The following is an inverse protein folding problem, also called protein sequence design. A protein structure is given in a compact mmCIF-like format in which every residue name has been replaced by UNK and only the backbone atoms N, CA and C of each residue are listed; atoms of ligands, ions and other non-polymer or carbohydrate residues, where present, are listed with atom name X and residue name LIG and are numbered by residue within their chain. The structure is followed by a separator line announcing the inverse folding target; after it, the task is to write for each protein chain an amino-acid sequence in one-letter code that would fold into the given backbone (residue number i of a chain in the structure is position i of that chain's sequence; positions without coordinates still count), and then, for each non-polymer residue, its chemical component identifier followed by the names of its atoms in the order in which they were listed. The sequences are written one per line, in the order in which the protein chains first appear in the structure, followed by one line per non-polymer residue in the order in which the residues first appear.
data_IF_281906195206
#
_entry.id   IF_281906195206
#
_cell.length_a   1.000
_cell.length_b   1.000
_cell.length_c   1.000
_cell.angle_alpha   90.00
_cell.angle_beta   90.00
_cell.angle_gamma   90.00
#
_symmetry.space_group_name_H-M   'P 1'
#
loop_
_entity.id
_entity.type
_entity.pdbx_description
1 polymer ?
#
# COMPACT_ATOMS: atom_id res chain seq x y z
N UNK A 1 3.33 -7.97 23.92
CA UNK A 1 4.39 -8.41 22.51
C UNK A 1 4.04 -7.57 21.48
N UNK A 2 5.74 -7.33 21.82
CA UNK A 2 6.25 -6.84 20.52
C UNK A 2 6.52 -7.15 19.39
N UNK A 3 5.07 -7.11 18.39
CA UNK A 3 4.85 -7.35 16.51
C UNK A 3 5.99 -6.83 16.12
N UNK A 4 6.66 -5.52 16.23
CA UNK A 4 7.60 -5.06 15.35
C UNK A 4 8.80 -5.44 15.65
N UNK A 5 8.84 -6.23 16.77
CA UNK A 5 10.07 -7.42 17.44
C UNK A 5 10.50 -8.38 16.18
N UNK A 6 9.46 -9.07 16.45
CA UNK A 6 9.07 -10.16 14.58
C UNK A 6 9.27 -9.87 13.44
N UNK A 7 8.76 -8.45 12.90
CA UNK A 7 8.94 -8.41 12.01
C UNK A 7 10.41 -7.39 11.47
N UNK A 8 11.44 -6.92 12.56
CA UNK A 8 12.50 -6.35 12.54
C UNK A 8 13.94 -7.90 12.52
N UNK A 9 13.21 -8.82 13.51
CA UNK A 9 14.34 -9.79 13.87
C UNK A 9 14.14 -11.13 13.42
N UNK A 10 13.24 -11.67 12.82
CA UNK A 10 13.49 -12.47 12.32
C UNK A 10 13.56 -12.67 10.64
N UNK A 11 14.87 -13.52 10.17
CA UNK A 11 15.49 -13.37 8.77
C UNK A 11 14.49 -14.57 8.15
N UNK A 12 13.75 -15.30 8.85
CA UNK A 12 12.72 -16.19 7.77
C UNK A 12 11.02 -15.30 6.99
N UNK A 13 10.78 -15.49 6.29
CA UNK A 13 9.87 -14.79 5.67
C UNK A 13 8.88 -15.33 5.94
N UNK A 14 8.69 -17.04 6.49
CA UNK A 14 7.28 -17.46 6.85
C UNK A 14 7.11 -17.04 7.91
N UNK A 15 8.04 -17.13 9.35
CA UNK A 15 7.57 -16.20 10.88
C UNK A 15 7.14 -14.74 10.47
N UNK A 16 7.84 -13.81 9.47
CA UNK A 16 7.48 -12.61 9.22
C UNK A 16 5.99 -12.56 8.46
N UNK A 17 5.72 -13.56 7.48
CA UNK A 17 4.09 -13.54 7.17
C UNK A 17 3.10 -14.03 7.70
N UNK A 18 3.38 -14.77 9.08
CA UNK A 18 2.38 -15.10 10.12
C UNK A 18 2.55 -13.95 10.77
N UNK A 19 3.38 -13.07 11.43
CA UNK A 19 3.07 -11.97 12.04
C UNK A 19 2.12 -11.20 11.67
N UNK A 20 2.32 -10.57 10.32
CA UNK A 20 1.98 -9.53 9.85
C UNK A 20 0.29 -10.21 10.10
N UNK A 21 0.11 -11.58 9.42
CA UNK A 21 -1.50 -12.03 9.51
C UNK A 21 -2.04 -12.42 10.62
N UNK A 22 -1.45 -12.56 11.95
CA UNK A 22 -1.93 -12.42 13.46
C UNK A 22 -2.20 -11.05 13.44
N UNK A 23 -1.23 -9.86 13.23
CA UNK A 23 -2.07 -8.89 13.21
C UNK A 23 -3.20 -8.16 12.82
N UNK A 24 -3.63 -8.81 11.78
CA UNK A 24 -5.04 -8.40 10.63
C UNK A 24 -5.86 -8.65 11.63
N UNK A 25 -5.71 -10.24 12.06
CA UNK A 25 -6.48 -11.03 12.24
C UNK A 25 -7.05 -10.40 14.25
N UNK A 26 -6.07 -10.06 15.05
CA UNK A 26 -6.43 -9.65 16.31
C UNK A 26 -7.16 -8.14 15.79
N UNK A 27 -6.17 -7.33 15.13
CA UNK A 27 -6.78 -5.86 14.93
C UNK A 27 -8.40 -5.78 13.96
N UNK A 28 -8.68 -7.04 13.85
CA UNK A 28 -10.16 -7.56 13.05
C UNK A 28 -11.31 -7.65 14.12
N UNK A 29 -10.52 -8.68 14.78
CA UNK A 29 -11.24 -9.13 16.34
C UNK A 29 -11.55 -7.79 17.63
N UNK A 30 -10.67 -6.78 17.13
CA UNK A 30 -11.16 -5.54 18.30
C UNK A 30 -12.65 -5.17 17.64
N UNK A 31 -13.59 -4.97 18.98
CA UNK A 31 -14.83 -4.66 18.78
C UNK A 31 -14.72 -2.85 19.15
N UNK A 32 -13.65 -2.29 19.46
CA UNK A 32 -13.85 -0.79 19.95
C UNK A 32 -11.95 -0.67 19.73
N UNK A 33 -11.76 0.53 19.42
CA UNK A 33 -10.05 1.36 19.59
C UNK A 33 -9.14 1.21 20.75
N UNK A 34 -10.59 1.28 21.96
CA UNK A 34 -9.90 1.42 23.22
C UNK A 34 -9.40 -0.26 23.91
N UNK A 35 -9.96 -1.12 23.48
CA UNK A 35 -9.50 -2.48 23.77
C UNK A 35 -8.18 -2.77 22.96
N UNK A 36 -7.83 -1.92 21.84
CA UNK A 36 -6.87 -2.67 21.01
C UNK A 36 -6.05 -1.29 20.82
N UNK A 37 -5.56 -0.66 22.15
CA UNK A 37 -5.07 0.55 21.89
C UNK A 37 -3.35 0.61 21.77
N UNK A 38 -3.00 -1.01 22.41
CA UNK A 38 -1.41 -0.74 22.60
C UNK A 38 -1.25 -1.23 21.16
N UNK A 39 -1.98 -2.13 20.21
CA UNK A 39 -2.06 -2.94 18.68
C UNK A 39 -2.27 -1.40 17.88
N UNK A 40 -2.90 -0.70 18.23
CA UNK A 40 -2.68 0.67 17.12
C UNK A 40 -1.98 1.39 17.43
N UNK A 41 -0.59 1.57 18.45
CA UNK A 41 0.29 2.57 18.62
C UNK A 41 1.27 1.81 17.44
N UNK A 42 1.37 0.38 17.80
CA UNK A 42 2.37 -0.76 16.56
C UNK A 42 1.99 -0.03 15.21
N UNK A 43 0.32 -0.06 14.86
CA UNK A 43 0.00 0.04 13.09
C UNK A 43 1.50 0.67 12.53
N UNK A 44 1.97 2.01 12.86
CA UNK A 44 2.78 3.30 12.02
C UNK A 44 3.98 2.24 11.79
N UNK A 45 4.31 1.36 12.52
CA UNK A 45 5.93 0.63 12.56
C UNK A 45 5.72 -0.60 11.56
N UNK A 46 4.28 -1.12 12.21
CA UNK A 46 3.68 -2.52 11.01
C UNK A 46 4.25 -1.98 9.84
N UNK A 47 3.12 -1.10 9.49
CA UNK A 47 2.85 -0.47 8.17
C UNK A 47 4.89 -0.30 7.48
N UNK A 48 5.19 0.54 8.23
CA UNK A 48 6.49 1.03 7.32
C UNK A 48 7.26 0.17 7.15
N UNK A 49 7.84 -0.43 8.35
CA UNK A 49 8.50 -2.12 8.03
C UNK A 49 8.14 -2.80 6.68
N UNK A 50 6.55 -3.43 6.86
CA UNK A 50 6.19 -4.38 6.07
C UNK A 50 6.23 -4.17 5.09
N UNK A 51 5.76 -2.75 4.08
CA UNK A 51 6.17 -2.22 3.09
C UNK A 51 7.42 -1.99 2.31
N UNK A 52 8.59 -2.46 3.33
CA UNK A 52 9.53 -2.40 2.87
C UNK A 52 10.62 -3.87 3.67
N UNK A 53 9.96 -4.64 3.48
CA UNK A 53 10.40 -6.44 3.95
C UNK A 53 10.62 -6.72 2.02
N UNK A 54 11.59 -7.52 2.13
CA UNK A 54 12.17 -8.21 0.95
C UNK A 54 11.33 -9.15 0.72
N UNK A 55 10.44 -10.18 1.19
CA UNK A 55 9.46 -10.23 0.77
C UNK A 55 7.94 -10.33 0.53
N UNK A 56 7.52 -9.79 -0.99
CA UNK A 56 6.79 -9.29 -1.36
C UNK A 56 4.99 -9.98 -0.87
N UNK A 57 4.96 -11.01 0.08
CA UNK A 57 4.05 -11.46 0.89
C UNK A 57 3.73 -10.95 1.50
N UNK A 58 4.90 -10.32 2.75
CA UNK A 58 4.66 -9.67 3.78
C UNK A 58 4.51 -8.35 3.49
N UNK A 59 4.77 -7.63 2.27
CA UNK A 59 4.22 -6.44 1.90
C UNK A 59 3.01 -6.60 1.28
N UNK A 60 3.06 -7.54 0.40
CA UNK A 60 1.09 -8.06 0.02
C UNK A 60 0.09 -8.28 1.63
N UNK A 61 0.56 -8.53 2.31
CA UNK A 61 -0.25 -8.75 4.05
C UNK A 61 -0.14 -7.27 4.28
N UNK A 62 1.26 -6.54 4.96
CA UNK A 62 0.99 -4.88 4.95
C UNK A 62 -0.41 -4.59 4.33
N UNK A 63 -0.68 -4.94 2.87
CA UNK A 63 -1.54 -3.80 1.90
C UNK A 63 -3.00 -4.39 2.75
N UNK A 64 -3.00 -5.45 2.69
CA UNK A 64 -4.50 -5.55 3.47
C UNK A 64 -4.53 -5.57 4.65
N UNK A 65 -3.45 -5.31 5.75
CA UNK A 65 -3.45 -4.50 6.56
C UNK A 65 -4.01 -2.70 6.70
N UNK A 66 -3.62 -2.17 5.61
CA UNK A 66 -3.94 -0.68 5.23
C UNK A 66 -5.07 -0.71 4.98
N UNK A 67 -5.71 -1.71 3.56
CA UNK A 67 -7.48 -2.16 3.51
C UNK A 67 -8.13 -2.14 4.58
N UNK A 68 -7.79 -2.88 6.20
CA UNK A 68 -8.56 -3.06 6.92
C UNK A 68 -8.83 -1.95 7.62
N UNK A 69 -7.80 -1.16 7.74
CA UNK A 69 -7.75 0.49 8.23
C UNK A 69 -9.05 1.44 7.15
N UNK A 70 -8.20 1.55 6.35
CA UNK A 70 -8.88 2.14 5.24
C UNK A 70 -10.62 1.90 5.19
N UNK A 71 -11.03 0.08 5.45
CA UNK A 71 -12.23 0.07 5.88
C UNK A 71 -13.03 0.32 7.20
N UNK A 72 -12.40 0.60 8.19
CA UNK A 72 -12.63 1.18 9.01
C UNK A 72 -12.82 2.49 9.45
N UNK A 73 -12.14 3.05 8.52
CA UNK A 73 -11.94 4.77 8.29
C UNK A 73 -12.66 5.66 8.18
N UNK A 74 -13.44 4.58 6.86
CA UNK A 74 -14.26 4.74 5.70
C UNK A 74 -15.90 3.50 5.13
N UNK A 75 -16.11 3.11 6.44
CA UNK A 75 -17.02 2.12 6.09
C UNK A 75 -17.98 2.53 4.98
N UNK A 76 -18.15 1.56 3.84
CA UNK A 76 -19.68 1.55 3.02
C UNK A 76 -20.76 1.97 3.50
N UNK A 77 -21.31 2.58 3.23
CA UNK A 77 -22.85 3.21 3.20
C UNK A 77 -23.69 1.90 3.47
N UNK A 78 -24.10 1.47 4.39
CA UNK A 78 -25.26 0.74 4.69
C UNK A 78 -26.24 0.99 3.70
N UNK A 79 -26.88 -0.15 3.43
CA UNK A 79 -27.84 0.21 2.39
C UNK A 79 -28.80 0.78 2.84
N UNK A 80 -29.10 2.23 2.91
CA UNK A 80 -30.63 2.56 3.29
C UNK A 80 -31.48 1.90 3.47
N UNK A 81 -32.39 2.24 4.48
CA UNK A 81 -33.61 1.10 4.64
C UNK A 81 -34.72 2.07 3.43
N UNK A 82 -34.98 1.19 2.33
CA UNK A 82 -36.14 1.88 0.96
C UNK A 82 -37.20 2.54 1.31
N UNK A 83 -37.45 2.73 3.09
CA UNK A 83 -38.60 3.53 3.46
C UNK A 83 -37.99 4.79 4.19
N UNK A 84 -36.36 4.56 4.40
CA UNK A 84 -36.04 5.57 5.28
C UNK A 84 -35.85 7.10 4.80
N UNK A 85 -37.37 8.10 5.50
CA UNK A 85 -37.51 9.20 5.31
C UNK A 85 -36.37 10.10 5.54
N UNK A 86 -35.88 10.61 4.67
CA UNK A 86 -34.35 11.96 5.19
C UNK A 86 -35.20 13.42 4.38
N UNK A 87 -34.95 13.91 5.61
CA UNK A 87 -35.06 15.75 5.60
C UNK A 87 -33.72 16.36 4.88
N UNK A 88 -34.47 17.16 3.71
CA UNK A 88 -33.12 18.07 3.32
C UNK A 88 -32.17 18.88 4.34
N UNK A 89 -32.78 19.25 5.08
CA UNK A 89 -32.21 20.21 6.18
C UNK A 89 -31.14 18.76 6.97
N UNK A 90 -31.41 17.51 7.55
CA UNK A 90 -30.91 17.07 7.92
C UNK A 90 -30.11 16.05 7.10
N UNK A 91 -30.00 16.15 5.89
CA UNK A 91 -28.99 16.03 5.19
C UNK A 91 -27.93 16.71 4.45
N UNK A 92 -28.44 18.13 4.43
CA UNK A 92 -27.03 19.26 4.64
C UNK A 92 -26.36 19.30 5.61
N UNK A 93 -26.81 19.43 6.91
CA UNK A 93 -26.37 19.10 8.36
C UNK A 93 -25.55 17.96 8.49
N UNK A 94 -25.99 16.83 7.92
CA UNK A 94 -25.07 15.12 7.65
C UNK A 94 -24.05 15.31 6.78
N UNK A 95 -24.08 16.41 5.58
CA UNK A 95 -23.08 16.19 4.82
C UNK A 95 -21.66 17.11 5.55
N UNK A 96 -21.87 18.11 6.13
CA UNK A 96 -21.14 19.26 6.70
C UNK A 96 -20.53 18.55 8.08
N UNK A 97 -21.43 17.75 9.08
CA UNK A 97 -20.74 17.21 9.88
C UNK A 97 -19.56 15.93 9.20
N UNK A 98 -20.33 15.38 8.62
CA UNK A 98 -19.28 14.14 7.80
C UNK A 98 -18.28 14.40 7.23
N UNK A 99 -18.47 15.46 6.74
CA UNK A 99 -17.13 16.12 6.09
C UNK A 99 -15.56 16.32 7.19
N UNK A 100 -15.94 17.36 8.23
CA UNK A 100 -15.27 17.13 9.37
C UNK A 100 -14.51 15.83 10.05
N UNK A 101 -15.81 15.19 9.88
CA UNK A 101 -15.46 13.42 10.71
C UNK A 101 -14.43 12.64 9.93
N UNK A 102 -14.69 13.16 7.91
CA UNK A 102 -13.70 12.22 7.18
C UNK A 102 -12.58 13.15 6.65
N UNK A 103 -12.74 14.30 6.83
CA UNK A 103 -10.72 14.75 6.85
C UNK A 103 -10.20 14.58 7.84
N UNK A 104 -10.89 14.61 9.29
CA UNK A 104 -9.88 13.80 10.67
C UNK A 104 -9.98 12.18 10.36
N UNK A 105 -10.43 11.65 9.53
CA UNK A 105 -10.60 9.89 9.32
C UNK A 105 -9.19 10.57 8.32
N UNK A 106 -9.38 11.27 7.13
CA UNK A 106 -8.10 10.99 6.36
C UNK A 106 -6.59 11.09 7.32
N UNK A 107 -6.64 12.14 7.85
CA UNK A 107 -5.43 12.84 9.03
C UNK A 107 -5.20 11.56 9.46
N UNK A 108 -6.40 11.13 10.21
CA UNK A 108 -6.16 9.56 11.03
C UNK A 108 -4.67 8.71 10.22
N UNK A 109 -4.96 8.35 9.27
CA UNK A 109 -4.76 7.43 8.29
C UNK A 109 -3.36 7.85 7.79
N UNK A 110 -3.30 9.48 7.35
CA UNK A 110 -1.70 9.85 6.86
C UNK A 110 -0.87 9.23 7.94
N UNK A 111 -1.68 10.35 9.37
CA UNK A 111 -0.89 9.99 10.41
C UNK A 111 0.02 8.09 10.80
N UNK A 112 -0.61 7.06 10.68
CA UNK A 112 -0.54 6.32 11.13
C UNK A 112 0.09 5.53 9.53
N UNK A 113 0.83 6.46 8.83
CA UNK A 113 1.07 6.21 7.53
C UNK A 113 0.77 5.02 6.29
N UNK A 114 -0.49 4.60 6.70
CA UNK A 114 -1.17 4.29 5.85
C UNK A 114 -1.21 5.03 4.09
N UNK A 115 -1.64 6.04 3.88
CA UNK A 115 -0.96 6.89 2.78
C UNK A 115 0.20 6.25 2.19
N UNK A 116 0.96 6.65 3.05
CA UNK A 116 2.47 5.96 2.45
C UNK A 116 3.03 4.56 2.44
N UNK A 117 1.88 3.92 2.88
CA UNK A 117 2.31 2.32 2.30
C UNK A 117 1.88 1.94 0.92
N UNK A 118 0.56 2.52 0.83
CA UNK A 118 -0.12 2.71 -0.51
C UNK A 118 0.78 3.23 -1.42
N UNK A 119 1.22 4.09 -1.33
CA UNK A 119 2.19 5.18 -2.64
C UNK A 119 3.46 4.48 -2.71
N UNK A 120 4.52 3.79 -1.85
CA UNK A 120 5.21 2.91 -1.54
C UNK A 120 4.48 1.47 -2.52
N UNK A 121 3.86 0.82 -2.26
CA UNK A 121 3.09 -0.41 -3.29
C UNK A 121 2.73 0.00 -4.36
N UNK A 122 2.32 1.11 -4.73
CA UNK A 122 1.79 1.33 -5.95
C UNK A 122 3.18 1.73 -7.12
N UNK A 123 4.53 1.51 -6.77
CA UNK A 123 5.47 1.53 -7.44
C UNK A 123 6.44 0.18 -6.95
N UNK A 124 5.77 -0.71 -6.54
CA UNK A 124 6.47 -1.66 -6.23
C UNK A 124 6.96 -2.54 -7.49
N UNK A 125 7.85 -3.52 -7.21
CA UNK A 125 8.34 -4.38 -8.51
C UNK A 125 7.30 -5.58 -8.77
N UNK A 126 7.03 -5.58 -7.72
CA UNK A 126 5.95 -7.20 -7.29
C UNK A 126 5.01 -6.67 -7.73
N UNK A 127 4.10 -6.92 -8.91
CA UNK A 127 3.01 -6.87 -9.22
C UNK A 127 1.64 -6.96 -8.45
N UNK A 128 1.66 -7.95 -8.12
CA UNK A 128 0.69 -8.51 -7.04
C UNK A 128 0.53 -7.20 -5.69
N UNK A 129 1.71 -6.46 -5.44
CA UNK A 129 1.81 -5.54 -4.30
C UNK A 129 1.37 -4.10 -5.02
N UNK A 130 1.36 -4.16 -6.53
CA UNK A 130 1.56 -3.02 -6.88
C UNK A 130 -0.36 -2.87 -7.53
N UNK A 131 -0.51 -3.93 -7.56
CA UNK A 131 -1.65 -3.96 -8.22
C UNK A 131 -2.78 -3.70 -7.06
N UNK A 132 -2.45 -4.01 -5.97
CA UNK A 132 -3.41 -4.17 -4.02
C UNK A 132 -3.24 -2.83 -4.05
N UNK A 133 -2.20 -2.09 -3.94
CA UNK A 133 -1.71 -0.71 -3.76
C UNK A 133 -2.61 0.04 -4.42
N UNK A 134 -2.21 0.00 -6.02
CA UNK A 134 -3.25 0.53 -6.81
C UNK A 134 -4.52 0.41 -6.62
N UNK A 135 -6.00 -0.43 -6.62
CA UNK A 135 -6.86 -0.55 -5.90
C UNK A 135 -7.06 0.40 -4.88
N UNK A 136 -6.38 -0.06 -3.86
CA UNK A 136 -6.88 0.81 -2.74
C UNK A 136 -6.79 2.45 -2.79
N UNK A 137 -5.55 3.02 -3.56
CA UNK A 137 -5.87 4.38 -3.70
C UNK A 137 -6.80 4.84 -4.63
N UNK A 138 -7.32 4.01 -5.75
CA UNK A 138 -8.61 4.09 -6.66
C UNK A 138 -10.01 4.45 -6.01
N UNK A 139 -9.92 3.38 -4.47
CA UNK A 139 -10.72 3.75 -3.51
C UNK A 139 -10.90 4.31 -2.83
N UNK A 140 -9.81 5.11 -1.81
CA UNK A 140 -9.25 6.44 -1.05
C UNK A 140 -9.85 7.06 -2.31
N UNK A 141 -9.57 7.28 -3.42
CA UNK A 141 -9.63 8.47 -4.59
C UNK A 141 -11.40 8.60 -4.41
N UNK A 142 -12.14 7.80 -4.52
CA UNK A 142 -13.61 7.49 -4.66
C UNK A 142 -14.23 8.35 -3.27
N UNK A 143 -13.65 7.70 -2.71
CA UNK A 143 -14.43 8.35 -1.15
C UNK A 143 -13.83 9.91 -0.77
N UNK A 144 -12.45 10.22 -1.27
CA UNK A 144 -12.29 11.80 -0.93
C UNK A 144 -12.06 13.20 -1.47
N UNK A 145 -12.16 12.22 -3.25
CA UNK A 145 -11.86 13.80 -4.08
C UNK A 145 -13.39 14.27 -4.38
N UNK A 146 -14.65 13.55 -4.21
CA UNK A 146 -16.06 14.02 -4.00
C UNK A 146 -16.02 15.35 -3.09
N UNK A 147 -15.23 15.35 -2.00
CA UNK A 147 -15.47 16.02 -0.47
C UNK A 147 -14.53 17.26 -0.98
N UNK A 148 -13.19 16.93 -0.72
CA UNK A 148 -11.87 17.97 -1.11
C UNK A 148 -12.60 19.04 -2.28
N UNK A 149 -13.21 18.83 -3.42
CA UNK A 149 -14.18 20.06 -4.40
C UNK A 149 -14.91 21.23 -3.77
N UNK A 150 -14.93 21.03 -2.42
CA UNK A 150 -15.99 21.71 -1.30
C UNK A 150 -15.09 22.25 0.00
N UNK A 151 -13.23 21.85 0.34
CA UNK A 151 -12.94 22.54 1.40
C UNK A 151 -11.50 21.90 1.55
N UNK A 152 -10.43 22.41 2.41
CA UNK A 152 -9.38 22.49 2.65
C UNK A 152 -8.81 20.64 2.22
N UNK A 153 -7.30 21.07 2.25
CA UNK A 153 -6.50 20.15 1.79
C UNK A 153 -6.21 19.25 3.07
N UNK A 154 -5.72 18.19 3.09
CA UNK A 154 -5.01 17.20 4.32
C UNK A 154 -4.10 16.73 2.86
N UNK A 155 -2.91 16.77 3.65
CA UNK A 155 -1.18 16.93 3.50
C UNK A 155 -0.57 15.68 3.75
N UNK A 156 0.00 15.20 2.34
CA UNK A 156 0.88 13.58 2.52
C UNK A 156 2.65 14.34 2.60
N UNK A 157 3.51 14.46 3.18
CA UNK A 157 4.69 14.53 3.80
C UNK A 157 5.13 13.66 2.53
N UNK A 158 5.90 14.00 1.50
CA UNK A 158 7.10 13.46 0.87
C UNK A 158 8.11 12.71 1.11
N UNK A 159 8.29 11.76 2.05
CA UNK A 159 9.18 10.74 2.11
C UNK A 159 9.66 10.08 0.62
N UNK A 160 10.74 10.69 -0.01
CA UNK A 160 11.56 9.20 -0.90
C UNK A 160 12.00 8.46 -0.34
N UNK A 161 11.84 7.49 -1.01
CA UNK A 161 11.91 5.87 -0.33
C UNK A 161 13.35 5.77 -0.74
N UNK A 162 14.30 6.51 -0.07
CA UNK A 162 15.67 6.70 -0.10
C UNK A 162 16.17 5.86 0.72
N UNK A 163 16.40 4.60 -0.44
CA UNK A 163 17.83 4.14 0.35
C UNK A 163 18.60 4.70 0.27
N UNK A 164 19.11 4.83 1.42
CA UNK A 164 20.80 5.63 2.09
C UNK A 164 21.18 5.66 3.42
N UNK A 165 22.37 4.50 3.02
CA UNK A 165 23.48 4.42 3.97
C UNK A 165 23.53 5.75 5.20
N UNK A 166 24.30 5.15 6.12
CA UNK A 166 24.62 6.13 7.40
C UNK A 166 25.83 7.18 7.06
N UNK A 167 25.61 8.37 7.76
CA UNK A 167 26.65 9.73 7.75
C UNK A 167 26.38 11.25 6.96
N UNK A 168 25.40 12.02 7.53
CA UNK A 168 26.39 13.10 7.39
C UNK A 168 25.29 13.86 6.84
N UNK A 169 25.01 15.15 7.58
CA UNK A 169 24.26 16.31 7.83
C UNK A 169 23.20 16.46 6.62
N UNK A 170 22.17 16.37 7.17
CA UNK A 170 21.13 17.57 5.68
C UNK A 170 20.58 18.69 6.50
N UNK A 171 20.70 19.85 5.94
CA UNK A 171 19.91 20.74 6.02
C UNK A 171 18.15 20.64 6.43
N UNK A 172 17.93 21.12 7.58
CA UNK A 172 16.14 21.08 7.00
C UNK A 172 15.35 21.49 6.21
N UNK A 173 15.49 20.98 4.71
CA UNK A 173 14.32 21.17 3.88
C UNK A 173 13.16 20.79 4.46
N UNK A 174 12.13 22.00 4.33
CA UNK A 174 10.76 21.66 4.90
C UNK A 174 9.98 21.23 3.82
N UNK A 175 9.41 19.78 3.78
CA UNK A 175 9.08 18.86 2.95
C UNK A 175 8.49 19.40 2.35
N UNK A 176 7.71 19.31 1.16
CA UNK A 176 6.82 20.13 0.49
C UNK A 176 5.35 19.07 0.62
N UNK A 177 4.62 20.12 1.15
CA UNK A 177 2.76 18.73 1.85
C UNK A 177 2.29 19.47 0.90
N UNK A 178 2.14 18.27 0.10
CA UNK A 178 1.03 18.31 -0.98
C UNK A 178 -0.24 17.92 -0.84
N UNK A 179 -1.58 17.78 -1.24
CA UNK A 179 -2.94 17.63 -0.93
C UNK A 179 -2.96 15.92 -1.34
N UNK A 180 -3.11 14.90 0.05
CA UNK A 180 -4.05 13.38 -0.62
C UNK A 180 -4.67 13.57 -2.28
N UNK A 181 -5.68 14.15 -2.30
CA UNK A 181 -6.11 14.28 -3.21
C UNK A 181 -5.75 14.97 -4.53
N UNK A 182 -4.76 15.95 -4.30
CA UNK A 182 -3.42 16.33 -5.63
C UNK A 182 -2.64 15.27 -5.84
N UNK A 183 -2.03 14.51 -5.22
CA UNK A 183 -1.32 13.16 -5.19
C UNK A 183 -2.00 12.02 -5.99
N UNK A 184 -2.95 12.12 -5.42
CA UNK A 184 -4.43 11.20 -6.55
C UNK A 184 -4.54 11.19 -7.87
N UNK A 185 -4.37 12.64 -8.07
CA UNK A 185 -4.86 13.23 -9.25
C UNK A 185 -3.93 13.13 -10.21
N UNK A 186 -2.44 13.15 -9.81
CA UNK A 186 -1.22 12.90 -10.23
C UNK A 186 -0.60 11.42 -10.83
N UNK A 187 -1.25 10.88 -10.45
CA UNK A 187 -0.60 9.19 -9.94
C UNK A 187 -1.30 8.50 -11.24
N UNK A 188 -1.91 9.02 -12.46
CA UNK A 188 -1.99 8.03 -13.12
C UNK A 188 -2.79 6.82 -12.89
N UNK A 189 -3.76 6.59 -11.65
CA UNK A 189 -4.32 5.06 -11.06
C UNK A 189 -4.52 4.03 -12.75
N UNK A 190 -5.99 5.02 -13.06
CA UNK A 190 -6.71 4.47 -13.98
C UNK A 190 -5.64 3.54 -14.96
N UNK A 191 -5.06 4.43 -15.60
CA UNK A 191 -4.18 3.74 -16.48
C UNK A 191 -2.84 2.43 -16.01
N UNK A 192 -2.40 2.81 -14.85
CA UNK A 192 -2.02 1.86 -13.85
C UNK A 192 -2.79 0.65 -14.15
N UNK A 193 -3.61 0.81 -13.19
CA UNK A 193 -4.65 -0.28 -13.14
C UNK A 193 -5.05 -1.40 -14.47
N UNK A 194 -5.28 -0.63 -15.74
CA UNK A 194 -5.42 -0.96 -16.63
C UNK A 194 -4.39 -2.04 -17.13
N UNK A 195 -3.00 -1.50 -17.22
CA UNK A 195 -1.37 -2.14 -17.39
C UNK A 195 -1.30 -3.44 -16.36
N UNK A 196 -1.85 -3.35 -15.01
CA UNK A 196 -1.51 -3.83 -13.78
C UNK A 196 -2.42 -5.42 -14.07
N UNK A 197 -4.00 -5.16 -14.68
CA UNK A 197 -4.80 -6.11 -15.10
C UNK A 197 -4.53 -6.68 -16.21
N UNK A 198 -3.73 -6.35 -16.97
CA UNK A 198 -3.95 -6.31 -18.09
C UNK A 198 -2.10 -7.64 -18.61
N UNK A 199 -1.21 -6.96 -18.21
CA UNK A 199 0.42 -7.76 -17.82
C UNK A 199 -0.13 -9.59 -17.41
N UNK A 200 0.35 -10.10 -17.52
CA UNK A 200 0.18 -11.75 -17.14
C UNK A 200 1.60 -12.10 -16.37
N UNK A 201 1.05 -12.54 -15.24
CA UNK A 201 2.09 -13.21 -14.20
C UNK A 201 2.48 -14.61 -14.96
N UNK A 202 3.37 -14.61 -16.05
CA UNK A 202 3.11 -15.64 -17.20
C UNK A 202 4.00 -16.91 -16.83
N UNK A 203 4.64 -16.58 -15.68
CA UNK A 203 5.27 -17.77 -14.90
C UNK A 203 4.62 -18.98 -15.05
N UNK A 204 3.41 -18.77 -13.99
CA UNK A 204 2.62 -19.75 -13.81
C UNK A 204 1.48 -21.06 -15.08
N UNK A 205 1.96 -19.86 -16.30
CA UNK A 205 0.67 -21.19 -17.57
C UNK A 205 1.88 -21.86 -18.03
N UNK A 206 3.14 -22.11 -17.89
CA UNK A 206 3.99 -23.45 -18.66
C UNK A 206 4.81 -23.36 -17.83
N UNK A 207 5.39 -24.64 -16.97
CA UNK A 207 6.44 -24.97 -16.60
C UNK A 207 7.30 -24.94 -17.85
N UNK A 208 6.68 -25.81 -19.08
CA UNK A 208 6.90 -25.98 -20.03
C UNK A 208 7.95 -24.62 -21.20
N UNK A 209 6.88 -23.35 -20.76
CA UNK A 209 7.67 -22.42 -21.14
C UNK A 209 9.03 -21.77 -20.68
N UNK A 210 8.96 -21.73 -19.02
CA UNK A 210 10.11 -21.38 -18.59
C UNK A 210 10.94 -22.57 -18.35
N UNK A 211 11.40 -23.47 -18.82
CA UNK A 211 11.80 -24.43 -19.00
C UNK A 211 12.39 -24.31 -20.69
N UNK A 212 11.77 -24.12 -21.81
CA UNK A 212 12.55 -23.19 -23.11
C UNK A 212 13.18 -22.00 -22.82
N UNK A 213 12.67 -21.74 -22.27
CA UNK A 213 13.43 -19.97 -21.82
C UNK A 213 14.93 -20.11 -21.26
N UNK A 214 14.70 -20.69 -19.73
CA UNK A 214 15.90 -21.52 -19.74
C UNK A 214 17.35 -22.26 -20.73
N UNK A 215 16.70 -23.25 -21.45
CA UNK A 215 17.36 -24.40 -22.23
C UNK A 215 17.72 -23.09 -23.01
N UNK A 216 16.92 -22.37 -24.18
CA UNK A 216 17.34 -21.12 -24.79
C UNK A 216 18.65 -20.46 -24.39
N UNK A 217 18.52 -19.66 -23.27
CA UNK A 217 19.33 -18.75 -22.45
C UNK A 217 20.57 -20.02 -22.53
N UNK A 218 20.51 -21.12 -21.90
CA UNK A 218 21.71 -22.43 -21.60
C UNK A 218 22.39 -22.85 -23.14
N UNK A 219 21.21 -22.77 -24.07
CA UNK A 219 22.22 -23.29 -25.66
C UNK A 219 22.77 -22.06 -25.64
N UNK A 220 22.82 -20.63 -25.92
CA UNK A 220 23.23 -19.80 -25.94
C UNK A 220 24.54 -19.18 -24.92
N UNK A 221 24.63 -19.58 -23.81
CA UNK A 221 26.10 -20.04 -23.33
C UNK A 221 26.78 -20.64 -23.96
N UNK A 222 26.78 -21.85 -24.54
CA UNK A 222 26.91 -23.01 -24.83
C UNK A 222 27.53 -22.64 -26.31
N UNK A 223 27.73 -21.47 -26.57
CA UNK A 223 28.51 -21.61 -27.98
C UNK A 223 29.68 -21.07 -27.79
N UNK A 224 30.49 -22.30 -28.86
CA UNK A 224 32.13 -22.15 -28.56
C UNK A 224 32.51 -21.33 -29.44
N UNK A 225 33.40 -20.53 -28.33
CA UNK A 225 33.93 -19.19 -28.25
C UNK A 225 33.84 -17.80 -27.37
N UNK A 226 33.31 -17.80 -26.42
CA UNK A 226 32.28 -16.92 -25.58
C UNK A 226 33.38 -16.73 -23.96
N UNK A 227 34.51 -16.61 -23.55
CA UNK A 227 35.34 -16.38 -22.55
C UNK A 227 34.36 -16.51 -21.09
N UNK A 228 34.49 -17.65 -19.34
CA UNK A 228 33.34 -17.65 -18.97
C UNK A 228 34.12 -16.62 -18.27
N UNK A 229 34.10 -15.41 -18.67
CA UNK A 229 34.59 -14.12 -17.87
C UNK A 229 33.08 -12.57 -17.50
N UNK A 230 32.18 -13.30 -18.98
CA UNK A 230 30.93 -11.84 -18.86
C UNK A 230 30.00 -12.68 -18.74
N UNK A 231 29.88 -12.11 -17.26
CA UNK A 231 28.65 -11.90 -16.87
C UNK A 231 27.71 -10.81 -17.57
N UNK A 232 26.83 -11.56 -18.48
CA UNK A 232 25.73 -11.00 -19.36
C UNK A 232 24.72 -10.78 -18.47
N UNK A 233 25.15 -9.68 -17.75
CA UNK A 233 23.69 -8.77 -16.98
C UNK A 233 22.86 -8.32 -17.65
N UNK A 234 22.01 -9.26 -17.63
CA UNK A 234 20.59 -8.85 -18.32
C UNK A 234 19.85 -7.66 -17.76
N UNK A 235 19.61 -6.44 -18.76
CA UNK A 235 19.26 -5.26 -17.97
C UNK A 235 17.65 -5.56 -18.72
N UNK A 236 17.13 -5.86 -17.57
CA UNK A 236 15.83 -6.15 -17.94
C UNK A 236 15.02 -5.12 -18.16
N UNK A 237 14.57 -4.55 -19.05
CA UNK A 237 13.41 -3.39 -19.01
C UNK A 237 12.34 -3.42 -18.99
#
# INVERSE_FOLDING_TARGET
LDLSLFLFQDSEGFARRAAVKYFIAWLSACSSPSSCWLLMQSVPTVLSQGVNDLDWEVKLHTLELAELLLDQAFPDPSPSHPYAVMSDQAHRLHIAGQQSDLLSSLKDLVDRGVVSALLCGVVDCDRPVALKACQLLLKLRGVVCPIQAMGKDTYVVSEACSEADKEGICASVDPERVGVCEVLRLLDLDEKLSILTQSSDHIYNSPLSLLQDILTAAAASSQPGRDPRQELVMDCY
#
